data_IF_409582517379
#
_entry.id   IF_409582517379
#
_cell.length_a   1.000
_cell.length_b   1.000
_cell.length_c   1.000
_cell.angle_alpha   90.00
_cell.angle_beta   90.00
_cell.angle_gamma   90.00
#
_symmetry.space_group_name_H-M   'P 1'
#
loop_
_entity.id
_entity.type
_entity.pdbx_description
1 polymer ?
#
# COMPACT_ATOMS: atom_id res chain seq x y z
N UNK A 1 -22.70 -6.23 7.00
CA UNK A 1 -21.45 -7.25 6.03
C UNK A 1 -20.08 -6.57 6.85
N UNK A 2 -19.60 -7.33 7.53
CA UNK A 2 -17.94 -7.54 7.71
C UNK A 2 -16.96 -7.18 7.19
N UNK A 3 -16.31 -6.33 7.94
CA UNK A 3 -14.55 -5.94 6.93
C UNK A 3 -13.93 -6.87 7.46
N UNK A 4 -12.81 -7.33 6.83
CA UNK A 4 -12.07 -8.35 7.47
C UNK A 4 -10.18 -7.51 6.63
N UNK A 5 -9.36 -7.70 7.76
CA UNK A 5 -8.22 -7.24 7.51
C UNK A 5 -7.37 -7.70 7.10
N UNK A 6 -6.43 -8.27 6.09
CA UNK A 6 -5.75 -9.04 5.38
C UNK A 6 -4.36 -8.52 5.13
N UNK A 7 -3.28 -8.94 5.73
CA UNK A 7 -1.98 -8.62 5.29
C UNK A 7 -1.87 -8.75 3.97
N UNK A 8 -1.27 -7.87 3.07
CA UNK A 8 -0.50 -8.11 1.72
C UNK A 8 0.38 -9.01 1.19
N UNK A 9 -0.32 -10.18 1.14
CA UNK A 9 1.21 -11.33 0.67
C UNK A 9 0.66 -11.91 -0.75
N UNK A 10 2.39 -11.28 -1.61
CA UNK A 10 2.83 -12.02 -3.02
C UNK A 10 1.94 -10.39 -3.71
N UNK A 11 2.31 -10.98 -5.23
CA UNK A 11 2.22 -10.08 -5.91
C UNK A 11 0.66 -9.61 -6.47
N UNK A 12 -0.10 -10.35 -6.09
CA UNK A 12 -1.75 -10.05 -6.65
C UNK A 12 -2.02 -9.22 -5.35
N UNK A 13 -1.98 -9.79 -4.16
CA UNK A 13 -1.99 -8.29 -2.86
C UNK A 13 -1.89 -6.98 -3.29
N UNK A 14 -0.05 -7.20 -4.19
CA UNK A 14 0.31 -5.86 -3.88
C UNK A 14 -0.25 -4.92 -5.03
N UNK A 15 -0.42 -5.61 -6.00
CA UNK A 15 -1.15 -4.89 -7.29
C UNK A 15 -2.66 -4.14 -6.68
N UNK A 16 -2.77 -5.38 -6.15
CA UNK A 16 -4.86 -4.81 -5.58
C UNK A 16 -4.27 -3.33 -4.67
N UNK A 17 -3.40 -3.78 -3.75
CA UNK A 17 -3.32 -2.29 -2.61
C UNK A 17 -2.35 -1.42 -3.31
N UNK A 18 -1.75 -1.56 -4.20
CA UNK A 18 -0.87 -0.22 -5.10
C UNK A 18 -2.52 0.35 -6.06
N UNK A 19 -3.14 -0.54 -6.84
CA UNK A 19 -4.49 -0.05 -7.59
C UNK A 19 -5.65 0.74 -6.57
N UNK A 20 -5.83 0.49 -5.55
CA UNK A 20 -6.72 1.08 -4.92
C UNK A 20 -7.23 2.92 -4.99
N UNK A 21 -5.98 3.34 -4.65
CA UNK A 21 -6.61 4.73 -4.59
C UNK A 21 -7.42 4.83 -6.10
N UNK A 22 -7.05 4.33 -7.30
CA UNK A 22 -7.68 4.44 -8.63
C UNK A 22 -9.18 4.44 -8.46
N UNK A 23 -9.55 3.14 -7.35
CA UNK A 23 -11.25 2.96 -7.59
C UNK A 23 -11.40 3.96 -6.55
N UNK A 24 -10.85 3.81 -5.32
CA UNK A 24 -11.14 5.22 -4.20
C UNK A 24 -11.66 6.46 -4.84
N UNK A 25 -10.72 7.19 -5.38
CA UNK A 25 -10.66 8.57 -6.03
C UNK A 25 -10.75 8.70 -7.12
N UNK A 26 -11.51 7.95 -7.75
CA UNK A 26 -12.51 8.17 -9.30
C UNK A 26 -13.41 8.66 -9.29
N UNK A 27 -13.11 10.26 -9.89
CA UNK A 27 -13.94 11.27 -10.38
C UNK A 27 -13.86 11.94 -9.31
N UNK A 28 -13.09 12.35 -8.02
CA UNK A 28 -12.83 13.27 -7.80
C UNK A 28 -11.91 14.21 -8.46
N UNK A 29 -12.04 15.29 -8.61
CA UNK A 29 -10.91 16.82 -9.32
C UNK A 29 -10.00 16.66 -9.09
N UNK A 30 -10.08 16.53 -7.66
CA UNK A 30 -8.41 16.78 -6.91
C UNK A 30 -7.71 16.31 -6.63
N UNK A 31 -7.91 14.87 -7.09
CA UNK A 31 -7.16 13.85 -7.10
C UNK A 31 -6.24 13.70 -8.29
N UNK A 32 -4.75 13.65 -8.14
CA UNK A 32 -3.67 13.42 -8.76
C UNK A 32 -3.01 12.22 -9.18
N UNK A 33 -3.55 11.54 -9.70
CA UNK A 33 -2.96 9.68 -10.06
C UNK A 33 -1.55 9.93 -9.73
N UNK A 34 -0.88 9.22 -9.15
CA UNK A 34 0.55 8.87 -9.16
C UNK A 34 1.26 7.76 -10.22
N UNK A 35 2.23 7.63 -10.96
CA UNK A 35 2.37 6.55 -11.79
C UNK A 35 2.88 5.68 -11.08
N UNK A 36 2.02 4.65 -11.74
CA UNK A 36 2.08 3.04 -11.24
C UNK A 36 3.36 2.35 -11.56
N UNK A 37 4.34 2.81 -12.46
CA UNK A 37 5.66 2.49 -12.46
C UNK A 37 6.37 3.11 -10.94
N UNK A 38 6.12 3.96 -10.72
CA UNK A 38 6.91 4.45 -9.59
C UNK A 38 5.98 4.37 -7.95
N UNK A 39 5.05 3.94 -7.68
CA UNK A 39 4.34 3.07 -6.97
C UNK A 39 5.13 1.84 -7.10
N UNK A 40 4.98 1.02 -7.44
CA UNK A 40 5.51 -0.34 -8.09
C UNK A 40 7.19 0.23 -7.38
N UNK A 41 7.59 0.89 -8.03
CA UNK A 41 9.50 0.72 -7.40
C UNK A 41 9.45 1.51 -5.63
N UNK A 42 8.48 2.62 -5.68
CA UNK A 42 8.52 2.79 -4.09
C UNK A 42 8.35 1.26 -3.02
N UNK A 43 7.50 0.16 -3.41
CA UNK A 43 6.76 -0.56 -2.83
C UNK A 43 7.80 -2.03 -3.21
N UNK A 44 9.01 -1.65 -3.87
CA UNK A 44 9.76 -2.82 -3.96
C UNK A 44 11.05 -2.76 -3.36
N UNK A 45 11.28 -3.69 -2.01
CA UNK A 45 12.47 -3.78 -1.12
C UNK A 45 13.64 -3.81 -2.17
N UNK A 46 13.73 -4.28 -2.86
CA UNK A 46 15.01 -4.55 -4.38
C UNK A 46 15.64 -3.09 -5.17
N UNK A 47 14.60 -1.71 -4.81
CA UNK A 47 14.44 -0.71 -5.84
C UNK A 47 14.57 0.58 -4.14
N UNK A 48 13.79 0.70 -3.08
CA UNK A 48 13.44 1.31 -2.66
C UNK A 48 14.68 1.20 -1.51
N UNK A 49 15.65 2.15 -0.78
CA UNK A 49 16.97 1.90 0.10
C UNK A 49 16.04 2.06 1.30
N UNK A 50 14.86 2.57 1.06
CA UNK A 50 14.12 2.76 2.62
C UNK A 50 13.81 1.48 3.09
N UNK A 51 13.61 0.15 2.60
CA UNK A 51 13.19 -1.42 3.45
C UNK A 51 14.67 -1.50 3.86
N UNK A 52 16.18 -0.73 3.78
CA UNK A 52 16.64 -1.75 4.18
C UNK A 52 17.29 -0.87 5.76
N UNK A 53 16.22 -0.26 6.19
CA UNK A 53 16.01 0.73 7.77
C UNK A 53 14.87 0.47 8.23
N UNK A 54 14.10 -0.26 7.67
CA UNK A 54 12.71 -0.16 7.90
C UNK A 54 11.84 -1.29 8.07
N UNK A 55 11.16 -1.38 8.78
CA UNK A 55 10.24 -2.63 8.52
C UNK A 55 9.10 -2.22 8.18
N UNK A 56 8.38 -3.10 7.20
CA UNK A 56 7.06 -2.22 6.18
C UNK A 56 5.89 -3.56 6.18
N UNK A 57 4.70 -3.45 6.80
CA UNK A 57 3.90 -4.42 6.37
C UNK A 57 2.65 -3.44 5.53
N UNK A 58 2.46 -3.89 4.52
CA UNK A 58 0.73 -3.71 4.12
C UNK A 58 0.04 -4.19 4.57
N UNK A 59 -1.34 -3.37 4.39
CA UNK A 59 -3.09 -4.19 4.59
C UNK A 59 -3.56 -3.75 3.68
N UNK A 60 -4.95 -4.63 3.68
CA UNK A 60 -6.10 -4.35 2.87
C UNK A 60 -7.40 -4.80 3.77
N UNK A 61 -8.12 -3.82 3.61
CA UNK A 61 -9.43 -4.15 4.17
C UNK A 61 -10.61 -4.29 3.12
N UNK A 62 -11.26 -5.91 3.19
CA UNK A 62 -11.63 -6.19 2.35
C UNK A 62 -13.74 -6.46 2.75
N UNK A 63 -14.15 -5.93 2.02
CA UNK A 63 -15.68 -6.27 1.78
C UNK A 63 -16.64 -7.22 0.75
N UNK A 64 -16.68 -8.29 1.21
CA UNK A 64 -17.05 -8.98 0.06
C UNK A 64 -16.06 -9.55 -1.12
N UNK A 65 -14.83 -10.01 -0.40
CA UNK A 65 -14.18 -9.81 -1.30
C UNK A 65 -13.44 -8.39 -2.16
N UNK A 66 -13.59 -7.72 -1.93
CA UNK A 66 -13.55 -6.47 -2.55
C UNK A 66 -12.73 -5.54 -1.60
N UNK A 67 -11.20 -4.84 -2.19
CA UNK A 67 -10.73 -4.15 -1.42
C UNK A 67 -11.72 -2.43 -1.47
N UNK A 68 -11.39 -2.21 -0.11
CA UNK A 68 -12.12 -0.82 0.23
C UNK A 68 -11.44 -0.04 1.31
N UNK A 69 -10.54 -0.55 1.76
CA UNK A 69 -9.39 0.18 2.56
C UNK A 69 -7.90 -0.46 2.28
N UNK A 70 -6.97 0.35 1.93
CA UNK A 70 -5.61 0.24 2.47
C UNK A 70 -4.97 0.81 3.39
N UNK A 71 -3.87 0.11 4.20
CA UNK A 71 -2.48 1.23 5.35
C UNK A 71 -1.59 0.18 4.79
N UNK A 72 -0.88 1.22 5.89
CA UNK A 72 0.70 0.82 5.38
C UNK A 72 1.05 0.89 7.20
N UNK A 73 1.95 -0.15 7.71
CA UNK A 73 2.35 0.53 9.62
C UNK A 73 3.65 -0.04 8.68
N UNK A 74 4.67 1.02 9.46
CA UNK A 74 6.36 1.47 9.21
C UNK A 74 6.86 1.68 10.51
N UNK A 75 7.71 0.66 10.44
CA UNK A 75 8.82 0.86 11.68
C UNK A 75 10.29 1.52 11.04
N UNK A 76 10.34 2.78 11.27
CA UNK A 76 11.72 3.29 10.93
C UNK A 76 12.84 3.14 11.92
N UNK A 77 13.53 2.31 12.11
CA UNK A 77 14.26 2.28 13.18
C UNK A 77 15.64 3.68 13.07
N UNK A 78 15.66 4.08 11.54
CA UNK A 78 17.33 4.87 11.54
C UNK A 78 16.11 6.10 12.19
N UNK A 79 14.43 6.52 12.36
CA UNK A 79 14.52 7.64 12.88
C UNK A 79 14.17 7.78 14.33
N UNK A 80 14.08 6.26 14.46
CA UNK A 80 13.89 5.77 16.71
C UNK A 80 15.04 6.54 16.93
N UNK A 81 15.94 5.97 16.55
CA UNK A 81 17.39 6.20 16.94
C UNK A 81 18.16 7.28 17.17
N UNK A 82 17.43 8.43 16.59
CA UNK A 82 17.38 9.88 17.22
C UNK A 82 17.15 10.72 18.03
#
# INVERSE_FOLDING_TARGET
MAVRIEQVEGKKDLEEFLRLPWRIYKGDPNWVPPLLRQERARFDPGKNPFFQHADVALFLARRDGEPVGRIAAIVNHAHNEF
#
